data_IF_748780837217
#
_entry.id   IF_748780837217
#
_cell.length_a   1.000
_cell.length_b   1.000
_cell.length_c   1.000
_cell.angle_alpha   90.00
_cell.angle_beta   90.00
_cell.angle_gamma   90.00
#
_symmetry.space_group_name_H-M   'P 1'
#
loop_
_entity.id
_entity.type
_entity.pdbx_description
1 polymer ?
#
# COMPACT_ATOMS: atom_id res chain seq x y z
N UNK A 1 -41.87 20.21 -14.71
CA UNK A 1 -42.74 20.32 -13.71
C UNK A 1 -44.03 19.03 -13.64
N UNK A 2 -43.08 17.90 -13.55
CA UNK A 2 -43.03 17.51 -12.13
C UNK A 2 -44.52 16.74 -11.87
N UNK A 3 -44.47 15.56 -12.22
CA UNK A 3 -44.61 14.09 -11.54
C UNK A 3 -45.93 13.76 -10.50
N UNK A 4 -46.68 12.72 -10.12
CA UNK A 4 -46.25 11.59 -10.44
C UNK A 4 -47.55 10.14 -10.45
N UNK A 5 -47.23 9.29 -11.47
CA UNK A 5 -47.97 7.91 -11.20
C UNK A 5 -47.10 6.96 -10.12
N UNK A 6 -47.73 6.65 -9.18
CA UNK A 6 -47.48 5.43 -8.67
C UNK A 6 -48.65 4.65 -7.83
N UNK A 7 -48.84 3.56 -8.60
CA UNK A 7 -50.19 2.49 -8.44
C UNK A 7 -49.56 1.27 -7.47
N UNK A 8 -50.17 1.17 -6.16
CA UNK A 8 -50.02 0.00 -5.89
C UNK A 8 -51.17 -0.54 -4.81
N UNK A 9 -51.02 -1.76 -6.12
CA UNK A 9 -52.27 -2.81 -5.98
C UNK A 9 -51.81 -3.73 -4.80
N UNK A 10 -53.15 -3.95 -3.74
CA UNK A 10 -53.64 -5.51 -3.57
C UNK A 10 -53.14 -5.54 -2.24
N UNK A 11 -53.39 -5.15 -1.11
CA UNK A 11 -53.06 -6.02 0.16
C UNK A 11 -53.98 -7.07 0.26
N UNK A 12 -53.49 -8.43 0.19
CA UNK A 12 -54.19 -9.98 0.48
C UNK A 12 -53.34 -10.32 0.91
N UNK A 13 -53.23 -11.43 1.84
CA UNK A 13 -52.82 -12.42 2.57
C UNK A 13 -51.93 -12.20 3.64
N UNK A 14 -52.86 -11.28 5.09
CA UNK A 14 -53.14 -11.86 6.39
C UNK A 14 -53.94 -13.18 6.41
N UNK A 15 -53.52 -14.08 6.48
CA UNK A 15 -54.05 -15.04 7.16
C UNK A 15 -53.93 -16.93 6.50
N UNK A 16 -53.18 -17.22 6.99
CA UNK A 16 -52.92 -18.84 6.97
C UNK A 16 -51.34 -18.75 7.18
N UNK A 17 -50.45 -19.62 8.14
CA UNK A 17 -51.13 -21.11 9.04
C UNK A 17 -50.43 -20.66 10.19
N UNK A 18 -51.60 -21.10 11.25
CA UNK A 18 -51.28 -21.71 13.09
C UNK A 18 -51.87 -22.72 12.92
N UNK A 19 -51.06 -23.78 13.50
CA UNK A 19 -51.37 -25.20 13.92
C UNK A 19 -50.69 -26.26 12.45
N UNK A 20 -49.65 -26.78 12.41
CA UNK A 20 -49.16 -27.94 12.42
C UNK A 20 -48.51 -28.15 13.91
N UNK A 21 -48.20 -29.33 14.23
CA UNK A 21 -48.03 -29.96 15.41
C UNK A 21 -46.66 -30.69 15.43
N UNK A 22 -45.55 -30.86 15.99
CA UNK A 22 -44.78 -31.46 16.80
C UNK A 22 -44.69 -32.95 15.82
N UNK A 23 -43.63 -33.02 15.64
CA UNK A 23 -43.32 -34.59 15.23
C UNK A 23 -41.53 -34.17 15.66
N UNK A 24 -41.35 -34.85 16.86
CA UNK A 24 -39.92 -35.17 17.27
C UNK A 24 -40.13 -36.40 16.30
N UNK A 25 -38.23 -36.20 16.00
CA UNK A 25 -37.30 -37.75 15.34
C UNK A 25 -36.26 -37.41 16.12
N UNK A 26 -35.38 -38.49 16.40
CA UNK A 26 -33.92 -38.31 17.51
C UNK A 26 -33.20 -37.72 16.13
N UNK A 27 -32.77 -36.35 17.18
CA UNK A 27 -31.14 -36.35 16.33
C UNK A 27 -30.45 -37.04 16.75
N UNK A 28 -29.35 -37.43 16.08
CA UNK A 28 -28.36 -38.34 16.10
C UNK A 28 -27.33 -37.12 16.96
N UNK A 29 -27.88 -36.96 18.00
CA UNK A 29 -26.94 -35.93 18.94
C UNK A 29 -25.24 -37.09 18.65
N UNK A 30 -24.28 -36.61 17.75
CA UNK A 30 -22.95 -36.68 17.83
C UNK A 30 -22.22 -35.80 18.98
N UNK A 31 -21.52 -36.63 19.83
CA UNK A 31 -21.10 -36.11 20.71
C UNK A 31 -20.46 -34.42 20.77
N UNK A 32 -20.87 -33.50 21.56
CA UNK A 32 -20.43 -32.18 21.43
C UNK A 32 -19.90 -32.30 22.98
N UNK A 33 -19.08 -31.27 22.27
CA UNK A 33 -18.07 -30.89 23.69
C UNK A 33 -18.78 -30.62 25.03
N UNK A 34 -17.81 -30.64 25.59
CA UNK A 34 -18.40 -30.33 27.20
C UNK A 34 -18.17 -29.15 27.92
N UNK A 35 -18.08 -28.42 27.31
CA UNK A 35 -18.07 -26.71 27.80
C UNK A 35 -18.92 -25.99 28.87
N UNK A 36 -18.49 -25.51 29.41
CA UNK A 36 -19.35 -24.90 30.78
C UNK A 36 -19.73 -23.33 30.00
N UNK A 37 -20.92 -23.09 29.89
CA UNK A 37 -20.84 -21.83 28.85
C UNK A 37 -21.85 -20.95 29.65
N UNK A 38 -21.56 -19.82 29.58
CA UNK A 38 -21.88 -18.22 30.82
C UNK A 38 -22.54 -17.12 29.72
N UNK A 39 -23.40 -17.47 29.79
CA UNK A 39 -24.46 -15.96 29.01
C UNK A 39 -24.71 -14.85 30.00
N UNK A 40 -24.32 -15.23 31.23
CA UNK A 40 -25.56 -14.16 32.08
C UNK A 40 -24.39 -14.07 33.13
N UNK A 41 -24.77 -12.72 34.31
CA UNK A 41 -24.32 -12.90 35.35
C UNK A 41 -23.96 -14.64 36.25
N UNK A 42 -22.51 -14.55 36.95
CA UNK A 42 -22.35 -15.73 37.58
C UNK A 42 -21.33 -15.93 38.59
N UNK A 43 -21.56 -16.25 39.81
CA UNK A 43 -20.90 -15.76 41.23
C UNK A 43 -20.53 -17.10 41.44
N UNK A 44 -18.94 -17.73 41.36
CA UNK A 44 -18.60 -18.76 41.83
C UNK A 44 -17.67 -18.34 43.75
N UNK A 45 -18.10 -19.00 44.97
CA UNK A 45 -18.19 -18.66 45.53
C UNK A 45 -17.62 -19.20 46.68
N UNK A 46 -17.08 -20.77 45.89
CA UNK A 46 -16.95 -22.38 46.98
C UNK A 46 -15.70 -22.83 46.39
N UNK A 47 -15.25 -23.63 46.96
CA UNK A 47 -14.28 -23.87 46.37
C UNK A 47 -14.35 -25.19 45.66
N UNK A 48 -13.53 -25.07 44.63
CA UNK A 48 -14.03 -25.80 43.07
C UNK A 48 -12.92 -26.42 42.28
N UNK A 49 -12.57 -27.80 42.13
CA UNK A 49 -12.17 -28.68 40.81
C UNK A 49 -12.78 -27.85 39.85
N UNK A 50 -11.97 -27.26 38.65
CA UNK A 50 -13.03 -27.21 37.45
C UNK A 50 -11.86 -27.38 36.49
N UNK A 51 -12.50 -29.07 35.81
CA UNK A 51 -11.87 -29.82 34.65
C UNK A 51 -12.67 -29.62 33.81
N UNK A 52 -13.07 -28.54 33.42
CA UNK A 52 -13.86 -28.03 32.19
C UNK A 52 -12.85 -26.97 31.35
N UNK A 53 -13.70 -26.93 30.36
CA UNK A 53 -13.57 -25.23 29.70
C UNK A 53 -14.41 -24.25 30.08
N UNK A 54 -14.04 -23.39 30.11
CA UNK A 54 -15.49 -22.10 30.63
C UNK A 54 -15.41 -21.24 28.98
N UNK A 55 -16.62 -21.07 28.94
CA UNK A 55 -16.69 -19.58 27.75
C UNK A 55 -17.59 -18.92 28.07
N UNK A 56 -17.30 -17.61 28.61
CA UNK A 56 -17.90 -16.29 28.89
C UNK A 56 -18.46 -15.46 27.83
N UNK A 57 -19.52 -15.90 27.21
CA UNK A 57 -20.39 -15.27 25.71
C UNK A 57 -21.04 -14.53 25.99
N UNK A 58 -21.44 -13.61 24.80
CA UNK A 58 -22.93 -13.11 24.24
C UNK A 58 -23.36 -11.90 25.98
N UNK A 59 -22.20 -11.57 26.20
CA UNK A 59 -22.43 -10.33 27.80
C UNK A 59 -22.18 -10.90 28.72
N UNK A 60 -22.18 -12.24 28.87
CA UNK A 60 -22.00 -12.96 30.16
C UNK A 60 -21.12 -11.91 30.75
N UNK A 61 -20.78 -12.33 32.32
CA UNK A 61 -19.96 -11.95 33.59
C UNK A 61 -19.89 -12.91 34.86
N UNK A 62 -18.50 -14.03 34.26
CA UNK A 62 -18.12 -14.94 35.10
C UNK A 62 -17.72 -14.27 36.39
N UNK A 63 -17.51 -14.63 37.77
CA UNK A 63 -17.42 -13.55 38.90
C UNK A 63 -16.54 -14.71 40.27
N UNK A 64 -15.48 -15.07 40.19
CA UNK A 64 -14.59 -15.81 41.14
C UNK A 64 -14.73 -15.00 42.53
N UNK A 65 -15.17 -15.52 43.44
CA UNK A 65 -15.02 -14.86 44.81
C UNK A 65 -15.05 -15.32 46.03
N UNK A 66 -13.92 -15.14 46.63
CA UNK A 66 -13.51 -15.11 48.19
C UNK A 66 -13.15 -16.85 48.47
N UNK A 67 -12.62 -17.57 47.54
CA UNK A 67 -12.74 -19.01 46.89
C UNK A 67 -11.07 -19.48 46.53
N UNK A 68 -10.88 -20.91 46.55
CA UNK A 68 -10.08 -21.46 46.23
C UNK A 68 -10.34 -22.21 45.09
N UNK A 69 -9.90 -22.06 43.72
CA UNK A 69 -10.23 -22.29 42.47
C UNK A 69 -9.04 -23.76 41.96
N UNK A 70 -8.93 -24.82 42.49
CA UNK A 70 -8.24 -25.84 41.52
C UNK A 70 -8.79 -26.43 39.86
N UNK A 71 -8.08 -25.75 38.92
CA UNK A 71 -7.87 -25.79 37.77
C UNK A 71 -7.10 -26.67 37.15
N UNK A 72 -7.79 -27.76 36.26
CA UNK A 72 -7.00 -28.94 35.34
C UNK A 72 -6.55 -27.95 34.25
N UNK A 73 -5.06 -28.67 34.36
CA UNK A 73 -4.31 -28.26 33.78
C UNK A 73 -5.10 -28.92 32.28
N UNK A 74 -4.94 -27.59 31.20
CA UNK A 74 -5.24 -27.60 30.05
C UNK A 74 -6.80 -27.25 29.68
N UNK A 75 -7.61 -26.69 31.08
CA UNK A 75 -8.88 -26.17 31.20
C UNK A 75 -8.15 -24.23 30.08
N UNK A 76 -8.90 -24.28 29.75
CA UNK A 76 -9.28 -22.92 28.95
C UNK A 76 -10.62 -21.87 29.21
N UNK A 77 -10.22 -20.78 30.24
CA UNK A 77 -11.42 -20.38 30.00
C UNK A 77 -11.33 -19.04 29.29
N UNK A 78 -12.41 -18.55 28.72
CA UNK A 78 -12.35 -17.81 27.04
C UNK A 78 -13.12 -16.93 27.79
N UNK A 79 -13.05 -15.90 27.16
CA UNK A 79 -14.29 -14.37 27.93
C UNK A 79 -13.90 -13.77 26.32
N UNK A 80 -15.25 -13.69 25.57
CA UNK A 80 -15.51 -13.11 24.29
C UNK A 80 -15.39 -11.33 24.49
N UNK A 81 -15.24 -10.65 23.54
CA UNK A 81 -14.93 -8.93 22.95
C UNK A 81 -16.47 -8.24 24.15
N UNK A 82 -17.49 -9.09 24.32
CA UNK A 82 -18.46 -8.37 24.80
C UNK A 82 -19.00 -8.93 26.28
N UNK A 83 -17.99 -9.88 26.75
CA UNK A 83 -17.97 -10.37 28.25
C UNK A 83 -17.09 -9.92 28.76
N UNK A 84 -17.40 -10.39 30.53
CA UNK A 84 -16.23 -10.03 31.42
C UNK A 84 -15.75 -11.50 32.47
N UNK A 85 -14.37 -11.04 32.75
CA UNK A 85 -14.35 -11.94 34.08
C UNK A 85 -13.99 -11.17 35.10
N UNK A 86 -14.15 -11.78 36.40
CA UNK A 86 -13.97 -11.06 37.87
C UNK A 86 -13.32 -11.95 38.21
N UNK A 87 -12.26 -11.54 39.17
CA UNK A 87 -11.35 -12.47 40.17
C UNK A 87 -11.46 -11.57 41.65
N UNK A 88 -12.05 -11.73 42.74
CA UNK A 88 -12.08 -11.38 43.23
C UNK A 88 -11.78 -11.89 44.70
N UNK A 89 -10.53 -11.75 45.83
CA UNK A 89 -9.69 -12.51 47.05
C UNK A 89 -10.12 -14.04 46.84
N UNK A 90 -9.43 -14.32 45.52
CA UNK A 90 -9.92 -15.87 45.30
C UNK A 90 -8.41 -16.03 44.73
N UNK A 91 -8.36 -17.77 44.86
CA UNK A 91 -7.00 -18.30 44.57
C UNK A 91 -7.32 -19.36 43.36
N UNK A 92 -6.72 -18.68 42.05
CA UNK A 92 -6.78 -19.43 40.90
C UNK A 92 -5.18 -20.73 41.23
N UNK A 93 -5.49 -21.57 40.92
CA UNK A 93 -4.29 -22.43 41.07
C UNK A 93 -4.31 -23.65 40.05
N UNK A 94 -3.42 -23.79 39.09
CA UNK A 94 -3.23 -25.17 38.39
C UNK A 94 -3.05 -26.25 38.83
N UNK A 95 -3.96 -27.35 38.90
CA UNK A 95 -3.73 -28.96 39.82
C UNK A 95 -2.41 -29.92 38.77
N UNK A 96 -1.11 -29.19 39.00
CA UNK A 96 -0.52 -30.45 38.46
C UNK A 96 0.05 -31.17 39.68
N UNK A 97 0.09 -32.62 39.26
CA UNK A 97 0.81 -33.52 40.54
C UNK A 97 2.12 -33.57 40.19
N UNK A 98 2.85 -32.86 41.16
CA UNK A 98 4.41 -33.17 40.63
C UNK A 98 5.13 -34.10 40.94
N UNK A 99 4.86 -35.27 40.13
CA UNK A 99 5.04 -36.38 39.61
C UNK A 99 6.08 -36.89 38.91
N UNK A 100 7.53 -36.23 39.01
CA UNK A 100 8.86 -36.74 38.09
C UNK A 100 9.79 -35.59 37.56
N UNK A 101 9.80 -34.58 38.00
CA UNK A 101 10.50 -33.64 38.41
C UNK A 101 10.77 -32.93 36.55
N UNK A 102 9.76 -33.26 36.02
CA UNK A 102 9.74 -32.82 34.05
C UNK A 102 8.16 -31.87 34.30
N UNK A 103 8.23 -30.28 34.29
CA UNK A 103 7.18 -29.45 34.03
C UNK A 103 7.20 -29.84 32.60
N UNK A 104 6.43 -30.77 32.03
CA UNK A 104 5.66 -30.74 30.44
C UNK A 104 3.73 -30.46 30.46
N UNK A 105 3.83 -29.97 30.15
CA UNK A 105 2.49 -29.63 29.17
C UNK A 105 1.32 -28.82 30.05
N UNK A 106 1.25 -27.37 29.77
CA UNK A 106 0.03 -26.96 29.99
C UNK A 106 -0.82 -26.60 31.37
N UNK A 107 -0.19 -25.42 32.37
CA UNK A 107 -1.15 -24.81 32.93
C UNK A 107 -2.22 -24.32 32.32
N UNK A 108 -3.05 -24.03 33.10
CA UNK A 108 -5.00 -23.53 32.54
C UNK A 108 -4.20 -22.53 32.20
N UNK A 109 -5.31 -22.09 30.59
CA UNK A 109 -5.11 -20.67 29.71
C UNK A 109 -6.35 -20.26 30.15
N UNK A 110 -6.13 -18.85 29.99
CA UNK A 110 -7.11 -17.63 29.90
C UNK A 110 -7.02 -16.80 29.03
N UNK A 111 -7.92 -16.67 28.06
CA UNK A 111 -8.09 -15.86 26.59
C UNK A 111 -9.11 -14.73 26.74
N UNK A 112 -8.62 -13.63 26.77
CA UNK A 112 -9.70 -12.69 27.32
C UNK A 112 -9.38 -11.14 25.76
N UNK A 113 -10.82 -11.78 25.30
CA UNK A 113 -11.28 -10.84 24.50
C UNK A 113 -11.90 -9.54 24.53
N UNK A 114 -12.37 -9.58 25.80
CA UNK A 114 -13.30 -9.10 26.82
C UNK A 114 -12.61 -8.25 28.14
N UNK A 115 -12.84 -8.09 28.79
CA UNK A 115 -12.34 -7.60 30.24
C UNK A 115 -12.30 -8.81 31.03
N UNK A 116 -10.87 -8.76 31.87
CA UNK A 116 -10.61 -9.32 32.95
C UNK A 116 -10.23 -8.28 34.19
N UNK A 117 -11.46 -8.64 35.08
CA UNK A 117 -10.40 -7.28 36.47
C UNK A 117 -10.74 -8.71 37.53
N UNK A 118 -9.40 -8.59 38.27
CA UNK A 118 -8.59 -9.10 39.07
C UNK A 118 -8.14 -8.50 40.50
N UNK A 119 -8.36 -8.85 41.53
CA UNK A 119 -8.07 -7.79 42.77
C UNK A 119 -8.02 -8.50 43.95
N UNK A 120 -7.01 -8.29 44.46
CA UNK A 120 -7.07 -8.83 45.51
C UNK A 120 -6.53 -10.76 45.86
N UNK A 121 -6.27 -10.67 44.91
CA UNK A 121 -6.22 -11.94 44.24
C UNK A 121 -4.81 -12.81 44.09
N UNK A 122 -4.87 -14.31 43.75
CA UNK A 122 -3.84 -14.97 43.42
C UNK A 122 -4.15 -16.15 42.06
N UNK A 123 -3.18 -15.74 41.12
CA UNK A 123 -3.24 -16.30 40.01
C UNK A 123 -1.45 -17.22 40.08
N UNK A 124 -1.76 -19.31 40.32
CA UNK A 124 -0.33 -19.86 40.06
C UNK A 124 -0.28 -20.56 38.84
N UNK A 125 0.55 -20.14 37.90
CA UNK A 125 0.92 -21.54 36.95
C UNK A 125 -0.53 -21.02 35.95
N UNK A 126 -0.81 -20.40 35.49
CA UNK A 126 -2.09 -20.02 34.43
C UNK A 126 -1.15 -19.11 33.90
N UNK A 127 -1.48 -19.54 32.18
CA UNK A 127 -1.27 -18.29 30.80
C UNK A 127 -2.37 -17.27 30.44
N UNK A 128 -2.11 -16.45 30.71
CA UNK A 128 -2.93 -15.31 29.95
C UNK A 128 -2.58 -14.41 28.48
N UNK A 129 -3.51 -15.02 27.95
CA UNK A 129 -3.94 -14.23 26.71
C UNK A 129 -4.76 -12.98 26.71
N UNK A 130 -4.67 -11.99 25.93
CA UNK A 130 -5.89 -10.74 25.84
C UNK A 130 -5.50 -10.13 24.91
N UNK A 131 -6.51 -10.09 23.94
CA UNK A 131 -7.06 -8.73 23.15
C UNK A 131 -7.72 -7.87 23.55
N UNK A 132 -8.40 -8.23 24.73
CA UNK A 132 -9.20 -7.02 25.17
C UNK A 132 -8.38 -6.56 26.41
N UNK A 133 -9.03 -5.73 27.12
CA UNK A 133 -8.48 -5.34 28.74
C UNK A 133 -8.36 -5.94 29.59
N UNK A 134 -7.44 -5.79 30.40
CA UNK A 134 -6.90 -6.52 31.76
C UNK A 134 -6.76 -5.19 32.80
N UNK A 135 -7.23 -5.32 34.46
CA UNK A 135 -7.31 -4.63 34.92
C UNK A 135 -7.03 -5.76 36.31
N UNK A 136 -5.50 -5.24 36.65
CA UNK A 136 -4.94 -6.17 38.06
C UNK A 136 -4.21 -5.61 38.77
N UNK A 137 -5.23 -5.53 39.86
CA UNK A 137 -4.64 -4.67 41.14
C UNK A 137 -4.72 -5.83 42.65
N UNK A 138 -3.97 -5.48 43.06
CA UNK A 138 -3.59 -6.10 44.86
C UNK A 138 -3.37 -7.50 44.39
N UNK A 139 -2.58 -8.30 43.17
CA UNK A 139 -3.00 -9.45 42.62
C UNK A 139 -1.37 -10.19 42.46
N UNK A 140 -0.99 -11.45 43.40
CA UNK A 140 0.00 -12.33 43.06
C UNK A 140 0.10 -13.22 41.71
N UNK A 141 1.20 -12.76 41.07
CA UNK A 141 1.05 -13.70 39.36
C UNK A 141 2.57 -14.14 39.69
N UNK A 142 2.47 -15.82 40.23
CA UNK A 142 2.98 -16.76 40.04
C UNK A 142 2.95 -17.53 39.54
N UNK A 143 4.27 -17.93 38.60
CA UNK A 143 4.43 -18.15 37.44
C UNK A 143 3.39 -18.36 36.35
N UNK A 144 3.28 -17.20 36.35
CA UNK A 144 2.29 -16.32 34.91
C UNK A 144 3.09 -15.63 33.63
N UNK A 145 3.65 -15.04 34.29
CA UNK A 145 4.32 -14.88 32.88
C UNK A 145 4.90 -15.42 31.58
N UNK A 146 4.93 -14.93 30.57
CA UNK A 146 4.14 -13.70 30.28
C UNK A 146 2.89 -14.11 30.02
N UNK A 147 2.50 -12.83 30.78
CA UNK A 147 1.11 -12.07 30.12
C UNK A 147 1.19 -11.36 28.55
N UNK A 148 0.80 -12.12 27.45
CA UNK A 148 0.72 -11.90 26.29
C UNK A 148 -0.73 -11.05 25.92
N UNK A 149 -0.47 -9.36 25.22
CA UNK A 149 -1.39 -8.43 24.71
C UNK A 149 -1.53 -9.25 22.97
N UNK A 150 -2.13 -9.77 22.76
CA UNK A 150 -2.29 -10.41 21.24
C UNK A 150 -2.73 -9.59 20.08
N UNK A 151 -3.24 -8.26 20.67
CA UNK A 151 -3.60 -6.99 19.93
C UNK A 151 -3.17 -6.05 19.94
N UNK A 152 -2.82 -5.02 19.13
CA UNK A 152 -2.58 -3.35 19.03
C UNK A 152 -3.71 -2.85 20.14
N UNK A 153 -4.50 -3.27 19.94
CA UNK A 153 -5.65 -2.16 20.78
C UNK A 153 -5.76 -2.76 22.53
N UNK A 154 -5.19 -3.98 22.61
CA UNK A 154 -4.67 -4.97 23.93
C UNK A 154 -4.64 -4.02 25.08
N UNK A 155 -5.28 -4.09 26.31
CA UNK A 155 -4.43 -2.85 27.32
C UNK A 155 -4.45 -3.74 28.91
N UNK A 156 -3.38 -3.50 29.19
CA UNK A 156 -3.19 -4.11 30.92
C UNK A 156 -2.88 -2.66 31.31
N UNK A 157 -3.84 -2.62 32.94
CA UNK A 157 -3.42 -2.16 34.18
C UNK A 157 -3.14 -2.66 35.42
N UNK A 158 -1.97 -2.49 35.48
CA UNK A 158 -1.66 -3.16 37.05
C UNK A 158 -1.71 -1.93 38.17
N UNK A 159 -1.86 -2.09 39.30
CA UNK A 159 -2.10 -1.28 40.05
C UNK A 159 -1.77 -2.16 41.44
N UNK A 160 -1.82 -1.37 42.41
CA UNK A 160 -1.52 -1.54 44.05
C UNK A 160 -0.66 -2.21 44.29
N UNK A 161 -0.29 -3.59 45.12
CA UNK A 161 0.74 -4.26 45.43
C UNK A 161 0.47 -5.29 44.53
N UNK A 162 0.35 -5.20 43.12
CA UNK A 162 0.67 -6.29 42.12
C UNK A 162 1.83 -6.68 42.10
N UNK A 163 2.09 -7.95 41.66
CA UNK A 163 3.53 -8.75 41.82
C UNK A 163 3.45 -9.58 40.84
N UNK A 164 4.65 -9.81 39.85
CA UNK A 164 5.09 -10.88 39.67
C UNK A 164 6.01 -11.76 40.24
N UNK A 165 6.16 -13.40 40.09
CA UNK A 165 7.09 -14.01 40.09
C UNK A 165 7.55 -15.48 39.63
N UNK A 166 8.53 -15.98 39.30
CA UNK A 166 9.30 -16.93 38.61
C UNK A 166 8.52 -16.77 37.17
N UNK A 167 7.88 -16.04 36.47
CA UNK A 167 8.07 -15.78 35.31
C UNK A 167 8.25 -17.34 34.13
N UNK A 168 7.68 -17.51 33.32
CA UNK A 168 8.02 -19.02 32.25
C UNK A 168 8.99 -18.32 31.51
N UNK A 169 9.16 -17.16 31.06
CA UNK A 169 9.82 -16.38 29.97
C UNK A 169 10.61 -15.53 30.29
N UNK A 170 11.45 -15.17 29.50
CA UNK A 170 12.31 -13.74 29.91
C UNK A 170 11.47 -12.52 30.10
N UNK A 171 10.01 -12.42 30.01
CA UNK A 171 9.40 -10.90 30.24
C UNK A 171 7.98 -11.45 31.39
N UNK A 172 7.68 -10.76 32.27
CA UNK A 172 6.59 -10.95 32.94
C UNK A 172 5.43 -10.12 31.85
N UNK A 173 5.42 -9.33 31.15
CA UNK A 173 4.42 -9.05 29.74
C UNK A 173 5.28 -9.24 28.48
N UNK A 174 4.29 -9.49 27.45
CA UNK A 174 4.56 -9.72 26.00
C UNK A 174 3.38 -8.69 25.26
N UNK A 175 3.71 -7.81 24.39
CA UNK A 175 3.17 -7.04 23.94
C UNK A 175 3.23 -6.77 22.49
N UNK A 176 1.82 -6.52 21.40
CA UNK A 176 1.92 -6.30 20.22
C UNK A 176 2.86 -4.53 20.16
N UNK A 177 2.82 -4.32 19.16
CA UNK A 177 4.03 -2.64 19.07
C UNK A 177 3.00 -1.55 19.59
N UNK A 178 1.11 -1.87 19.32
CA UNK A 178 0.72 -0.38 20.05
C UNK A 178 0.04 -0.92 21.36
N UNK A 179 0.01 -1.77 21.57
CA UNK A 179 -1.18 -2.35 23.05
C UNK A 179 -0.59 -1.30 24.05
N UNK A 180 -1.31 -1.12 25.23
CA UNK A 180 -1.50 0.23 26.30
C UNK A 180 -1.02 -1.06 27.38
N UNK A 181 0.01 -0.77 28.26
CA UNK A 181 0.62 -1.30 29.65
C UNK A 181 0.92 -0.01 30.13
N UNK A 182 -0.51 -0.31 31.36
CA UNK A 182 0.16 0.52 32.58
C UNK A 182 0.62 -0.04 33.24
N UNK A 183 2.19 0.00 33.76
CA UNK A 183 2.60 -0.59 35.40
C UNK A 183 2.66 1.10 36.64
N UNK A 184 1.87 0.63 37.49
CA UNK A 184 1.37 1.35 38.18
C UNK A 184 2.64 1.38 39.20
N UNK A 185 2.47 2.70 40.22
CA UNK A 185 3.37 2.58 41.14
C UNK A 185 3.13 1.94 42.28
N UNK A 186 4.10 1.14 42.76
CA UNK A 186 4.13 -0.24 44.20
C UNK A 186 3.91 -1.74 43.31
N UNK A 187 3.88 -1.68 41.75
CA UNK A 187 3.77 -2.96 41.26
C UNK A 187 5.33 -3.48 41.26
N UNK A 188 5.41 -4.99 40.70
CA UNK A 188 7.16 -5.31 41.29
C UNK A 188 6.97 -6.46 40.31
N UNK A 189 7.67 -6.94 39.37
CA UNK A 189 8.28 -7.49 38.63
C UNK A 189 8.82 -8.69 39.53
N UNK A 190 9.26 -10.11 38.39
CA UNK A 190 9.78 -11.16 38.50
C UNK A 190 11.34 -10.79 38.84
N UNK A 191 11.77 -9.78 38.49
CA UNK A 191 13.41 -9.20 38.56
C UNK A 191 14.32 -10.45 37.91
N UNK A 192 15.74 -10.04 38.18
CA UNK A 192 16.72 -10.47 37.71
C UNK A 192 16.71 -10.41 36.05
N UNK A 193 16.65 -11.76 35.41
CA UNK A 193 17.00 -11.77 33.75
C UNK A 193 15.41 -11.54 33.54
N UNK A 194 14.59 -11.38 34.05
CA UNK A 194 13.40 -11.17 33.81
C UNK A 194 12.67 -9.97 33.63
N UNK A 195 12.21 -9.49 32.38
CA UNK A 195 11.95 -7.75 31.74
C UNK A 195 10.84 -7.64 32.21
N UNK A 196 10.23 -6.70 32.79
CA UNK A 196 8.87 -6.41 33.10
C UNK A 196 8.10 -6.70 31.96
N UNK A 197 8.52 -6.00 30.54
CA UNK A 197 7.37 -5.96 29.65
C UNK A 197 8.69 -5.97 28.09
N UNK A 198 8.15 -6.70 26.96
CA UNK A 198 8.68 -6.63 25.79
C UNK A 198 7.53 -6.36 25.03
N UNK A 199 7.84 -5.31 23.76
CA UNK A 199 7.11 -5.14 22.83
C UNK A 199 7.63 -5.56 21.56
N UNK A 200 6.79 -6.49 20.86
CA UNK A 200 7.36 -7.05 19.91
C UNK A 200 6.44 -6.78 18.32
N UNK A 201 6.79 -6.83 17.11
CA UNK A 201 6.19 -6.93 16.06
C UNK A 201 6.79 -7.70 14.70
N UNK A 202 5.46 -8.50 14.35
CA UNK A 202 6.08 -9.43 13.09
C UNK A 202 5.06 -9.61 12.21
N UNK A 203 5.81 -9.70 10.81
CA UNK A 203 5.17 -9.61 9.32
C UNK A 203 5.43 -8.06 9.03
N UNK A 204 6.21 -6.88 9.57
CA UNK A 204 6.28 -5.67 9.20
C UNK A 204 6.82 -6.26 7.29
N UNK A 205 6.38 -4.94 6.75
CA UNK A 205 6.70 -4.87 5.38
C UNK A 205 7.17 -3.49 4.74
N UNK A 206 8.34 -3.44 3.93
CA UNK A 206 8.27 -2.48 2.95
C UNK A 206 8.07 -2.31 1.51
N UNK A 207 6.98 -1.27 1.54
CA UNK A 207 6.24 -0.99 0.18
C UNK A 207 6.67 -0.01 -0.43
N UNK A 208 7.08 -0.61 -2.39
CA UNK A 208 8.37 0.10 -2.59
C UNK A 208 7.48 0.66 -4.70
N UNK A 209 7.33 1.15 -4.92
CA UNK A 209 6.74 1.38 -6.34
C UNK A 209 7.73 0.17 -7.49
N UNK A 210 8.65 0.33 -6.98
CA UNK A 210 9.57 -0.67 -8.10
C UNK A 210 10.22 -2.25 -7.50
N UNK A 211 10.29 -2.90 -8.35
CA UNK A 211 10.91 -4.37 -8.39
C UNK A 211 12.96 -3.81 -8.00
N UNK A 212 12.60 -5.04 -6.60
CA UNK A 212 13.89 -5.13 -6.30
C UNK A 212 14.92 -4.19 -6.42
N UNK A 213 14.30 -3.36 -5.33
CA UNK A 213 14.90 -1.78 -4.47
C UNK A 213 15.58 -2.64 -3.77
N UNK A 214 16.85 -2.22 -3.24
CA UNK A 214 18.13 -2.68 -2.45
C UNK A 214 17.59 -1.78 -0.98
N UNK A 215 18.04 -2.28 0.37
CA UNK A 215 18.15 -1.43 1.39
C UNK A 215 18.81 -2.36 2.41
N UNK A 216 19.03 -1.99 3.30
CA UNK A 216 19.60 -1.73 4.59
C UNK A 216 18.82 -1.38 6.05
N UNK A 217 19.23 -1.90 7.04
CA UNK A 217 18.57 -1.77 8.02
C UNK A 217 19.20 -1.63 9.22
N UNK A 218 19.76 -0.71 10.14
CA UNK A 218 20.56 -0.56 11.34
C UNK A 218 19.91 -0.45 12.53
N UNK A 219 20.66 -0.45 13.11
CA UNK A 219 19.59 -0.31 14.97
C UNK A 219 19.08 -1.50 15.64
N UNK A 220 18.66 -2.69 14.74
CA UNK A 220 17.71 -3.61 15.58
C UNK A 220 18.63 -3.76 16.86
N UNK A 221 17.18 -4.42 17.45
CA UNK A 221 17.75 -5.39 18.64
C UNK A 221 18.35 -6.56 18.48
N UNK A 222 19.04 -6.69 19.32
CA UNK A 222 20.20 -7.77 19.14
C UNK A 222 20.97 -8.49 17.31
N UNK A 223 20.66 -6.91 16.59
CA UNK A 223 21.01 -7.25 15.05
C UNK A 223 21.25 -6.13 15.12
N UNK A 224 22.69 -6.10 14.82
CA UNK A 224 23.25 -4.77 14.27
C UNK A 224 22.86 -4.06 12.61
N UNK A 225 22.64 -5.61 11.87
CA UNK A 225 22.61 -5.29 10.10
C UNK A 225 21.99 -6.24 9.96
N UNK A 226 20.86 -5.56 8.34
CA UNK A 226 20.20 -6.47 7.72
C UNK A 226 19.90 -5.60 6.70
N UNK A 227 19.94 -6.84 5.72
CA UNK A 227 20.03 -6.34 4.29
C UNK A 227 18.80 -6.99 3.54
N UNK A 228 17.95 -6.63 2.97
CA UNK A 228 17.29 -7.37 1.87
C UNK A 228 17.13 -6.21 0.56
N UNK A 229 16.23 -6.79 -0.36
CA UNK A 229 15.27 -6.09 -1.51
C UNK A 229 13.78 -6.76 -1.82
N UNK A 230 13.58 -6.05 -2.34
CA UNK A 230 11.69 -5.56 -2.85
C UNK A 230 11.50 -6.95 -3.69
N UNK A 231 10.84 -7.89 -3.87
CA UNK A 231 9.71 -8.53 -4.45
C UNK A 231 9.16 -8.30 -6.08
N UNK A 232 8.75 -8.76 -6.97
CA UNK A 232 8.21 -8.51 -7.95
C UNK A 232 6.93 -7.65 -7.87
N UNK A 233 6.30 -7.65 -6.50
CA UNK A 233 5.05 -6.64 -6.11
C UNK A 233 5.76 -5.24 -5.07
N UNK A 234 6.60 -5.56 -4.83
CA UNK A 234 7.55 -4.24 -4.63
C UNK A 234 7.50 -4.32 -3.16
N UNK A 235 7.41 -5.39 -2.67
CA UNK A 235 7.49 -5.44 -0.99
C UNK A 235 8.76 -6.33 -0.93
N UNK A 236 9.17 -5.89 0.57
CA UNK A 236 10.24 -6.83 1.46
C UNK A 236 9.65 -6.90 3.09
N UNK A 237 9.82 -7.76 2.88
CA UNK A 237 9.49 -8.04 4.68
C UNK A 237 10.43 -7.86 5.31
N UNK A 238 10.85 -7.38 6.76
CA UNK A 238 11.74 -6.82 8.02
C UNK A 238 12.04 -7.96 8.25
N UNK A 239 13.50 -8.42 8.49
CA UNK A 239 13.96 -9.86 8.90
C UNK A 239 13.19 -10.58 8.23
N UNK A 240 12.96 -11.12 7.38
CA UNK A 240 11.70 -11.94 6.29
C UNK A 240 10.68 -12.66 7.23
N UNK A 241 9.86 -11.12 7.73
CA UNK A 241 8.64 -11.12 8.19
C UNK A 241 8.44 -11.94 9.80
N UNK A 242 9.94 -12.48 10.22
CA UNK A 242 10.06 -12.79 11.97
C UNK A 242 9.85 -11.92 12.62
N UNK A 243 9.57 -12.36 13.51
CA UNK A 243 8.91 -11.46 15.11
C UNK A 243 10.20 -10.70 15.74
N UNK A 244 10.24 -9.54 15.77
CA UNK A 244 11.07 -8.90 16.54
C UNK A 244 11.01 -8.52 18.27
N UNK A 245 11.93 -7.74 18.37
CA UNK A 245 11.59 -6.97 19.89
C UNK A 245 11.28 -5.89 19.76
N UNK A 246 10.76 -4.92 19.53
CA UNK A 246 11.00 -3.24 19.54
C UNK A 246 10.95 -2.22 20.53
N UNK A 247 11.04 -2.70 21.98
CA UNK A 247 10.86 -2.33 23.12
C UNK A 247 11.19 -2.97 24.18
N UNK A 248 11.62 -2.59 25.12
CA UNK A 248 12.17 -3.49 26.69
C UNK A 248 12.06 -2.85 27.47
N UNK A 249 11.46 -3.23 28.64
CA UNK A 249 11.29 -2.19 29.90
C UNK A 249 12.08 -3.15 30.83
N UNK A 250 13.01 -3.11 31.36
CA UNK A 250 14.25 -3.85 32.14
C UNK A 250 13.43 -4.30 33.65
N UNK A 251 14.00 -5.02 34.13
CA UNK A 251 13.73 -5.23 35.67
C UNK A 251 14.66 -3.96 36.04
N UNK A 252 13.48 -3.69 37.89
CA UNK A 252 14.29 -2.81 38.37
C UNK A 252 15.69 -3.08 39.23
N UNK A 253 16.18 -4.36 39.02
CA UNK A 253 17.14 -5.04 39.70
C UNK A 253 18.54 -5.03 38.22
N UNK A 254 17.94 -4.72 37.71
CA UNK A 254 19.23 -4.59 36.03
C UNK A 254 20.39 -3.86 36.72
N UNK A 255 21.31 -3.91 36.66
CA UNK A 255 22.70 -3.62 37.05
C UNK A 255 23.07 -2.73 35.43
N UNK A 256 22.49 -3.00 34.37
CA UNK A 256 23.36 -2.72 33.24
C UNK A 256 23.15 -1.84 32.68
N UNK A 257 21.40 -1.37 32.78
CA UNK A 257 21.51 -0.22 31.33
C UNK A 257 20.80 1.02 32.77
N UNK A 258 21.49 2.05 31.60
CA UNK A 258 21.46 3.32 31.94
C UNK A 258 19.90 3.72 32.10
N UNK A 259 19.02 3.06 31.32
CA UNK A 259 17.57 3.60 30.62
C UNK A 259 16.50 2.77 31.14
N UNK A 260 15.72 2.70 32.06
CA UNK A 260 14.33 1.56 32.43
C UNK A 260 13.96 1.18 31.10
N UNK A 261 13.95 1.82 30.02
CA UNK A 261 12.93 1.10 28.76
C UNK A 261 14.13 1.78 28.00
N UNK A 262 14.34 0.39 27.27
CA UNK A 262 15.22 0.59 25.48
C UNK A 262 13.85 0.20 24.86
N UNK A 263 14.21 1.79 24.03
CA UNK A 263 13.36 1.44 22.78
C UNK A 263 14.45 1.71 21.33
N UNK A 264 13.35 0.56 20.21
CA UNK A 264 14.16 0.65 19.24
C UNK A 264 13.83 1.64 18.57
N UNK A 265 15.35 2.57 17.67
CA UNK A 265 15.72 3.30 16.65
C UNK A 265 16.24 3.01 15.47
N UNK A 266 15.39 2.38 14.92
CA UNK A 266 16.25 1.35 13.93
C UNK A 266 15.67 2.28 12.65
N UNK A 267 17.00 2.07 12.06
CA UNK A 267 17.06 3.05 10.70
C UNK A 267 17.23 2.48 9.73
N UNK A 268 15.95 2.34 7.98
CA UNK A 268 16.62 1.95 6.61
C UNK A 268 17.15 3.21 6.19
N UNK A 269 17.91 2.47 4.86
CA UNK A 269 18.66 2.85 4.10
C UNK A 269 18.86 2.42 3.17
N UNK A 270 18.32 3.08 1.84
CA UNK A 270 18.38 2.70 0.37
C UNK A 270 19.39 2.81 -0.53
N UNK A 271 20.11 1.70 -0.42
CA UNK A 271 21.28 1.32 -0.91
C UNK A 271 21.28 1.17 -3.13
N UNK A 272 19.75 0.39 -2.91
CA UNK A 272 19.90 0.59 -4.88
C UNK A 272 18.48 0.80 -4.98
N UNK A 273 18.35 1.89 -5.50
CA UNK A 273 16.98 2.18 -6.35
C UNK A 273 17.33 2.88 -7.79
N UNK A 274 17.22 2.49 -8.64
CA UNK A 274 17.21 2.65 -10.13
C UNK A 274 16.13 2.20 -11.03
N UNK A 275 16.20 2.84 -12.07
CA UNK A 275 15.06 2.24 -13.09
C UNK A 275 15.52 3.19 -14.20
N UNK A 276 15.40 3.24 -15.37
CA UNK A 276 15.34 3.78 -16.96
C UNK A 276 15.35 5.17 -16.74
N UNK A 277 14.66 5.52 -15.99
CA UNK A 277 14.48 7.41 -15.16
C UNK A 277 15.89 8.19 -14.44
N UNK A 278 16.59 7.03 -13.95
CA UNK A 278 17.62 7.49 -12.97
C UNK A 278 19.31 7.08 -13.51
N UNK A 279 19.43 6.61 -14.80
CA UNK A 279 20.65 6.04 -15.14
C UNK A 279 21.69 6.64 -14.84
N UNK A 280 22.85 6.21 -14.58
CA UNK A 280 24.22 6.82 -13.95
C UNK A 280 24.29 7.90 -14.86
N UNK A 281 24.19 7.93 -15.83
CA UNK A 281 24.51 9.19 -16.68
C UNK A 281 23.87 10.27 -16.67
N UNK A 282 22.56 9.76 -16.45
CA UNK A 282 22.22 11.98 -16.00
C UNK A 282 22.01 12.18 -14.89
N UNK A 283 23.11 11.51 -13.80
CA UNK A 283 23.48 11.96 -12.61
C UNK A 283 22.64 12.31 -11.60
N UNK A 284 21.72 11.49 -11.46
CA UNK A 284 20.24 11.11 -10.61
C UNK A 284 21.02 10.37 -9.53
N UNK A 285 20.29 10.84 -8.58
CA UNK A 285 20.98 9.31 -7.29
C UNK A 285 20.02 8.39 -7.47
N UNK A 286 20.07 7.89 -6.47
CA UNK A 286 19.47 6.96 -6.14
C UNK A 286 17.86 7.24 -6.01
N UNK A 287 16.60 6.82 -6.01
CA UNK A 287 14.84 6.84 -5.64
C UNK A 287 15.49 6.52 -3.86
N UNK A 288 13.85 7.03 -3.32
CA UNK A 288 13.67 6.83 -2.40
C UNK A 288 14.64 7.68 -0.84
N UNK A 289 15.22 8.19 -1.81
CA UNK A 289 15.84 9.75 -1.44
C UNK A 289 16.49 9.32 -0.03
N UNK A 290 17.28 8.48 0.93
CA UNK A 290 18.05 8.36 2.11
C UNK A 290 18.06 7.40 3.14
N UNK A 291 17.82 7.71 4.16
CA UNK A 291 18.02 6.88 5.56
C UNK A 291 16.87 7.85 6.41
N UNK A 292 15.98 6.88 6.86
CA UNK A 292 14.49 6.74 7.27
C UNK A 292 14.44 6.00 8.46
N UNK A 293 13.46 6.58 9.91
CA UNK A 293 13.35 5.69 10.69
C UNK A 293 12.25 4.59 10.31
N UNK A 294 12.63 3.39 10.57
CA UNK A 294 11.85 2.19 10.80
C UNK A 294 10.97 2.12 11.80
N UNK A 295 9.77 3.00 11.70
CA UNK A 295 8.49 2.77 12.83
C UNK A 295 8.11 1.52 13.17
N UNK A 296 7.26 1.22 13.89
CA UNK A 296 6.19 0.40 14.29
C UNK A 296 4.92 0.00 13.51
N UNK A 297 5.02 0.90 12.23
CA UNK A 297 3.77 -0.02 11.48
C UNK A 297 3.93 -1.34 10.62
N UNK A 298 2.93 -1.50 10.55
CA UNK A 298 2.97 -3.09 9.42
C UNK A 298 3.43 -2.84 8.46
N UNK A 299 3.09 -1.77 7.33
CA UNK A 299 3.54 -1.75 6.71
C UNK A 299 4.11 -0.36 6.07
N UNK A 300 5.03 -0.13 5.41
CA UNK A 300 6.00 1.48 5.51
C UNK A 300 5.58 1.57 3.75
N UNK A 301 5.54 2.75 3.13
CA UNK A 301 5.01 2.95 2.03
C UNK A 301 6.17 3.92 1.53
N UNK A 302 7.18 3.63 0.71
CA UNK A 302 8.04 4.66 0.44
C UNK A 302 7.52 5.36 -1.23
N UNK A 303 6.74 6.52 -0.56
CA UNK A 303 6.18 7.25 -2.19
C UNK A 303 7.12 8.77 -1.80
N UNK A 304 8.23 8.53 -0.96
CA UNK A 304 9.01 9.92 -1.12
C UNK A 304 10.19 9.88 -1.80
N UNK A 305 10.73 10.94 -2.45
CA UNK A 305 12.56 10.59 -2.92
C UNK A 305 12.31 10.11 -4.92
N UNK A 306 10.90 10.19 -5.28
CA UNK A 306 10.53 9.57 -6.76
C UNK A 306 9.89 10.47 -7.40
N UNK A 307 10.07 10.83 -8.48
CA UNK A 307 9.31 11.22 -9.48
C UNK A 307 7.66 11.09 -9.77
N UNK A 308 7.51 12.15 -9.82
CA UNK A 308 5.68 11.85 -10.75
C UNK A 308 5.42 12.82 -11.75
N UNK A 309 5.58 12.02 -13.12
CA UNK A 309 5.79 12.95 -14.47
C UNK A 309 4.28 13.09 -15.01
N UNK A 310 3.93 14.19 -15.20
CA UNK A 310 2.59 14.23 -16.17
C UNK A 310 2.54 14.66 -17.35
N UNK A 311 1.67 14.87 -18.47
CA UNK A 311 1.61 15.98 -19.94
C UNK A 311 1.09 16.92 -19.52
N UNK A 312 2.09 18.34 -19.82
CA UNK A 312 1.27 19.61 -20.02
C UNK A 312 0.73 20.14 -21.30
N UNK A 313 1.38 19.88 -22.48
CA UNK A 313 1.20 19.96 -24.06
C UNK A 313 1.60 19.41 -24.71
N UNK A 314 1.39 19.47 -25.78
CA UNK A 314 2.70 19.17 -27.17
C UNK A 314 1.94 19.87 -28.73
N UNK A 315 2.46 20.76 -28.74
CA UNK A 315 2.48 21.73 -30.20
C UNK A 315 3.31 22.11 -31.40
N UNK A 316 2.42 21.67 -32.31
CA UNK A 316 3.47 22.24 -33.63
C UNK A 316 3.88 23.50 -33.73
N UNK A 317 5.34 24.30 -33.87
CA UNK A 317 5.35 25.59 -33.96
C UNK A 317 5.94 25.23 -35.31
N UNK A 318 5.94 26.70 -35.85
CA UNK A 318 6.64 27.16 -37.47
C UNK A 318 7.81 27.84 -36.85
N UNK A 319 8.49 28.10 -37.93
CA UNK A 319 9.89 29.03 -38.05
C UNK A 319 9.74 30.15 -37.43
N UNK A 320 8.74 30.62 -37.28
CA UNK A 320 8.28 31.89 -36.19
C UNK A 320 8.43 31.85 -34.92
N UNK A 321 7.91 30.54 -34.62
CA UNK A 321 7.86 29.91 -32.93
C UNK A 321 6.55 30.21 -32.68
N UNK A 322 5.58 30.52 -33.48
CA UNK A 322 4.58 30.42 -33.40
C UNK A 322 3.76 29.70 -33.44
N UNK A 323 2.41 28.76 -32.76
CA UNK A 323 1.65 27.18 -33.34
C UNK A 323 1.18 27.29 -34.87
N UNK A 324 1.08 26.25 -35.43
CA UNK A 324 0.80 26.20 -36.72
C UNK A 324 -0.21 25.30 -36.53
N UNK A 325 -1.22 25.04 -37.80
CA UNK A 325 -2.12 24.15 -38.01
C UNK A 325 -1.93 23.09 -39.55
N UNK A 326 -1.40 24.23 -40.42
CA UNK A 326 -1.14 23.71 -41.51
C UNK A 326 0.74 23.00 -41.53
N UNK A 327 0.81 21.87 -42.39
CA UNK A 327 2.22 22.08 -43.34
C UNK A 327 2.37 21.17 -44.52
N UNK A 328 3.64 21.51 -45.52
CA UNK A 328 3.31 21.00 -46.55
C UNK A 328 3.96 19.27 -46.20
N UNK A 329 3.04 18.46 -47.23
CA UNK A 329 3.87 16.92 -47.40
C UNK A 329 5.09 16.92 -47.55
N UNK A 330 6.01 16.43 -46.73
CA UNK A 330 7.60 15.65 -46.61
C UNK A 330 8.10 17.12 -46.09
N UNK A 331 7.33 18.47 -45.46
CA UNK A 331 8.30 19.06 -44.97
C UNK A 331 8.45 18.23 -43.14
N UNK A 332 9.50 18.93 -42.50
CA UNK A 332 10.28 18.68 -40.79
C UNK A 332 9.48 19.75 -40.27
N UNK A 333 8.44 19.86 -39.53
CA UNK A 333 7.72 20.21 -38.55
C UNK A 333 8.31 20.12 -37.56
N UNK A 334 8.72 21.03 -36.85
CA UNK A 334 9.27 21.33 -34.94
C UNK A 334 8.08 21.06 -34.40
N UNK A 335 7.97 20.26 -33.33
CA UNK A 335 7.50 20.07 -32.23
C UNK A 335 7.67 20.30 -30.66
N UNK A 336 7.16 20.88 -29.89
CA UNK A 336 7.21 21.19 -28.70
C UNK A 336 6.34 20.45 -27.62
N UNK A 337 6.78 19.35 -26.68
CA UNK A 337 6.02 18.91 -25.67
C UNK A 337 6.72 19.19 -24.24
N UNK A 338 5.96 19.66 -23.70
CA UNK A 338 5.77 20.10 -22.18
C UNK A 338 5.40 18.81 -21.31
N UNK A 339 6.44 18.76 -20.02
CA UNK A 339 6.28 18.04 -19.36
C UNK A 339 6.46 18.37 -18.27
N UNK A 340 5.43 18.15 -17.25
CA UNK A 340 6.32 18.38 -15.58
C UNK A 340 6.34 17.15 -14.84
N UNK A 341 6.81 17.74 -13.36
CA UNK A 341 7.43 16.53 -12.38
C UNK A 341 6.96 17.56 -11.16
N UNK A 342 5.65 17.03 -10.66
CA UNK A 342 5.02 16.45 -9.60
C UNK A 342 5.55 16.63 -8.10
N UNK A 343 6.48 15.59 -8.74
CA UNK A 343 7.51 14.42 -7.44
C UNK A 343 8.53 15.21 -6.76
N UNK A 344 9.41 14.06 -5.70
CA UNK A 344 10.05 14.99 -5.20
C UNK A 344 11.06 14.83 -5.95
N UNK A 345 11.84 13.83 -6.69
CA UNK A 345 13.09 13.98 -7.18
C UNK A 345 12.88 13.82 -8.77
N UNK A 346 14.32 14.10 -9.68
CA UNK A 346 14.50 14.27 -11.06
C UNK A 346 14.13 12.92 -11.34
N UNK A 347 13.72 13.07 -13.49
CA UNK A 347 14.09 11.83 -13.66
C UNK A 347 14.49 12.36 -15.33
N UNK A 348 14.93 11.53 -16.09
CA UNK A 348 15.41 11.66 -17.41
C UNK A 348 14.66 10.73 -18.06
N UNK A 349 14.15 10.99 -19.14
CA UNK A 349 12.58 10.24 -19.50
C UNK A 349 12.64 10.41 -21.16
N UNK A 350 12.12 9.58 -21.73
CA UNK A 350 12.01 9.75 -23.44
C UNK A 350 10.56 9.31 -23.69
N UNK A 351 10.23 9.82 -24.68
CA UNK A 351 8.59 9.43 -25.15
C UNK A 351 8.91 9.04 -26.52
N UNK A 352 7.60 8.52 -26.91
CA UNK A 352 7.41 7.85 -28.06
C UNK A 352 6.06 8.42 -28.46
N UNK A 353 5.72 8.07 -29.89
CA UNK A 353 4.78 9.17 -31.01
C UNK A 353 4.18 8.33 -31.98
N UNK A 354 2.82 7.99 -31.74
CA UNK A 354 2.46 7.45 -33.02
C UNK A 354 0.91 8.32 -33.62
N UNK A 355 1.35 8.17 -34.97
CA UNK A 355 0.30 8.54 -35.78
C UNK A 355 -1.49 8.38 -35.17
N UNK A 356 -2.02 9.13 -34.75
CA UNK A 356 -3.18 8.54 -33.60
C UNK A 356 -4.45 8.19 -34.79
N UNK A 357 -4.36 8.54 -36.19
CA UNK A 357 -5.51 7.70 -36.73
C UNK A 357 -5.24 6.44 -37.45
N UNK A 358 -3.95 6.01 -37.82
CA UNK A 358 -3.30 4.74 -37.98
C UNK A 358 -2.54 3.86 -36.62
N UNK A 359 -2.19 4.40 -35.84
CA UNK A 359 -1.55 4.09 -34.45
C UNK A 359 0.06 3.46 -34.93
N UNK A 360 0.34 3.73 -36.54
CA UNK A 360 1.53 3.61 -36.88
C UNK A 360 2.53 4.52 -35.84
N UNK A 361 3.87 3.84 -36.16
CA UNK A 361 4.80 4.66 -35.59
C UNK A 361 4.97 5.65 -36.03
N UNK A 362 5.06 7.45 -35.89
CA UNK A 362 5.24 8.27 -36.33
C UNK A 362 6.97 8.78 -37.07
N UNK A 363 6.96 9.46 -37.89
CA UNK A 363 8.51 9.87 -38.58
C UNK A 363 8.72 10.99 -37.72
N UNK A 364 9.46 10.67 -36.77
CA UNK A 364 10.21 11.84 -35.38
C UNK A 364 11.27 12.20 -35.48
N UNK A 365 12.42 13.00 -35.16
CA UNK A 365 13.75 13.26 -35.21
C UNK A 365 13.98 13.83 -33.76
N UNK A 366 14.77 13.25 -33.03
CA UNK A 366 15.59 11.90 -33.20
C UNK A 366 14.19 10.96 -33.06
N UNK A 367 14.93 9.71 -32.88
CA UNK A 367 14.06 8.92 -32.23
C UNK A 367 14.01 8.84 -30.67
N UNK A 368 13.25 8.61 -30.43
CA UNK A 368 13.03 9.06 -28.67
C UNK A 368 13.67 10.02 -28.20
N UNK A 369 13.09 11.38 -28.40
CA UNK A 369 13.23 12.23 -27.95
C UNK A 369 12.99 12.56 -26.68
N UNK A 370 14.12 12.93 -25.53
CA UNK A 370 14.31 13.08 -24.03
C UNK A 370 14.55 14.68 -23.66
N UNK A 371 14.20 14.18 -22.20
CA UNK A 371 14.84 15.49 -21.43
C UNK A 371 14.78 14.96 -19.91
N UNK A 372 15.84 15.93 -18.94
CA UNK A 372 15.87 15.87 -17.98
C UNK A 372 14.76 17.20 -17.36
N UNK A 373 13.55 16.32 -16.60
CA UNK A 373 13.04 17.15 -15.51
C UNK A 373 13.31 17.33 -14.07
N UNK A 374 14.07 18.10 -13.60
CA UNK A 374 13.94 18.31 -11.99
C UNK A 374 12.96 18.30 -11.04
N UNK A 375 12.65 18.15 -10.14
CA UNK A 375 11.54 18.13 -8.70
C UNK A 375 10.78 19.31 -8.92
N UNK A 376 9.12 19.68 -8.95
CA UNK A 376 8.34 20.69 -8.92
C UNK A 376 8.66 21.39 -10.65
N UNK A 377 9.19 20.58 -11.33
CA UNK A 377 9.44 22.03 -12.48
C UNK A 377 8.91 21.15 -13.44
N UNK A 378 8.80 22.08 -14.91
CA UNK A 378 8.42 21.57 -16.09
C UNK A 378 9.53 21.90 -17.23
N UNK A 379 9.56 20.74 -18.11
CA UNK A 379 10.63 20.82 -19.18
C UNK A 379 10.09 20.64 -20.60
N UNK A 380 10.66 21.34 -21.59
CA UNK A 380 10.26 21.13 -23.01
C UNK A 380 11.51 20.09 -23.74
N UNK A 381 10.65 18.91 -24.61
CA UNK A 381 11.11 17.86 -25.51
C UNK A 381 11.12 18.58 -27.14
N UNK A 382 12.19 19.03 -27.36
CA UNK A 382 12.17 19.51 -28.48
C UNK A 382 12.33 18.01 -29.87
N UNK A 383 11.48 18.14 -30.83
CA UNK A 383 11.40 16.93 -31.65
C UNK A 383 10.91 17.50 -33.34
N UNK A 384 11.21 16.80 -34.13
CA UNK A 384 10.90 17.42 -35.44
C UNK A 384 9.98 15.75 -35.69
N UNK A 385 8.81 16.73 -36.87
CA UNK A 385 7.68 15.35 -37.51
C UNK A 385 7.45 15.81 -39.02
N UNK A 386 7.44 14.67 -39.59
CA UNK A 386 7.42 14.85 -40.97
C UNK A 386 5.93 13.63 -41.11
N UNK A 387 5.10 13.98 -42.42
CA UNK A 387 4.28 13.26 -42.80
C UNK A 387 4.78 13.09 -44.35
N UNK A 388 4.22 11.88 -45.39
CA UNK A 388 4.53 11.45 -46.59
C UNK A 388 3.17 11.24 -47.34
N UNK A 389 2.13 11.93 -46.30
CA UNK A 389 0.43 11.73 -46.68
C UNK A 389 0.09 12.87 -46.67
N UNK A 390 -0.64 13.54 -47.65
CA UNK A 390 -1.84 14.47 -47.74
C UNK A 390 -3.08 14.26 -46.61
N UNK A 391 -3.53 15.61 -45.72
CA UNK A 391 -4.65 14.97 -44.92
C UNK A 391 -4.25 15.94 -43.66
N UNK A 392 -5.54 15.55 -42.66
CA UNK A 392 -5.62 15.95 -41.34
C UNK A 392 -4.96 14.57 -40.78
N UNK A 393 -3.97 15.21 -39.83
CA UNK A 393 -3.60 14.67 -38.68
C UNK A 393 -3.25 14.83 -37.49
N UNK A 394 -2.84 13.49 -36.43
CA UNK A 394 -2.70 14.38 -35.05
C UNK A 394 -1.46 13.11 -34.48
N UNK A 395 -0.73 13.38 -33.49
CA UNK A 395 0.41 12.65 -32.61
C UNK A 395 -0.28 12.02 -31.72
N UNK A 396 -0.50 11.36 -31.11
CA UNK A 396 -0.48 10.86 -29.94
C UNK A 396 0.91 10.20 -29.62
N UNK A 397 1.18 10.51 -28.09
CA UNK A 397 2.55 10.54 -27.45
C UNK A 397 2.38 10.38 -26.35
N UNK A 398 3.57 9.19 -25.95
CA UNK A 398 3.12 8.62 -24.65
C UNK A 398 4.83 8.78 -23.96
N UNK A 399 4.80 8.60 -22.56
CA UNK A 399 6.04 8.69 -21.75
C UNK A 399 6.37 7.13 -21.30
N UNK A 400 7.72 6.77 -21.74
CA UNK A 400 7.97 5.61 -21.92
C UNK A 400 8.30 5.48 -20.18
N UNK A 401 7.55 4.69 -19.57
CA UNK A 401 7.80 4.48 -18.37
C UNK A 401 8.80 3.88 -17.75
N UNK A 402 9.38 3.23 -17.00
CA UNK A 402 10.64 1.93 -16.25
C UNK A 402 9.74 0.58 -16.42
N UNK A 403 10.32 -0.08 -17.17
CA UNK A 403 9.52 -1.33 -16.71
C UNK A 403 10.24 -1.78 -15.18
N UNK A 404 11.06 -1.81 -14.44
CA UNK A 404 11.16 -1.94 -13.29
C UNK A 404 9.96 -1.44 -12.29
N UNK A 405 8.83 -0.73 -12.40
CA UNK A 405 8.05 -0.32 -11.90
C UNK A 405 6.91 -1.25 -11.13
N UNK A 406 6.62 -1.41 -10.52
CA UNK A 406 5.63 -2.70 -10.19
C UNK A 406 3.75 -2.31 -10.86
N UNK A 407 4.07 -0.97 -10.89
CA UNK A 407 2.58 0.13 -11.82
C UNK A 407 3.23 0.97 -13.04
N UNK A 408 2.99 0.75 -13.71
CA UNK A 408 3.39 1.49 -14.78
C UNK A 408 3.26 2.91 -14.56
N UNK A 409 2.34 3.14 -13.97
CA UNK A 409 1.85 4.48 -13.57
C UNK A 409 1.80 5.00 -12.01
N UNK A 410 3.09 4.23 -11.03
CA UNK A 410 3.43 4.62 -10.04
C UNK A 410 4.49 6.10 -10.40
N UNK A 411 5.29 6.51 -11.14
CA UNK A 411 5.96 7.89 -11.05
C UNK A 411 5.19 9.01 -12.51
N UNK A 412 3.81 8.80 -12.59
CA UNK A 412 2.92 9.20 -13.33
C UNK A 412 3.06 8.17 -14.76
N UNK A 413 3.34 9.24 -15.82
CA UNK A 413 3.11 8.94 -17.17
C UNK A 413 2.23 9.36 -17.99
N UNK A 414 1.80 8.35 -18.86
CA UNK A 414 0.55 8.58 -19.62
C UNK A 414 1.02 9.02 -21.16
N UNK A 415 -0.25 9.28 -21.44
CA UNK A 415 -0.41 9.76 -23.50
C UNK A 415 -1.13 10.82 -23.70
N UNK A 416 -0.49 11.99 -24.30
CA UNK A 416 -1.56 12.87 -24.42
C UNK A 416 -1.50 12.89 -26.44
N UNK A 417 -2.49 13.47 -26.89
CA UNK A 417 -2.21 13.78 -27.95
C UNK A 417 -2.11 15.16 -28.44
N UNK A 418 -1.47 15.63 -29.58
CA UNK A 418 -1.74 16.94 -30.41
C UNK A 418 -3.08 17.56 -30.77
N UNK A 419 -2.89 18.94 -31.20
CA UNK A 419 -4.40 19.14 -32.19
C UNK A 419 -4.09 18.61 -33.71
N UNK A 420 -4.89 18.81 -34.15
CA UNK A 420 -5.17 18.59 -35.96
C UNK A 420 -4.05 19.53 -36.09
N UNK A 421 -3.25 18.63 -37.00
CA UNK A 421 -2.40 19.35 -38.28
C UNK A 421 -2.31 19.20 -39.53
N UNK A 422 -2.91 20.09 -40.37
CA UNK A 422 -3.25 19.67 -41.90
C UNK A 422 -2.07 19.46 -42.80
N UNK A 423 -1.23 18.09 -43.60
CA UNK A 423 -0.85 18.41 -44.76
C UNK A 423 -1.43 18.70 -45.59
N UNK A 424 -0.66 19.68 -46.80
CA UNK A 424 -1.21 19.87 -47.78
C UNK A 424 0.16 19.89 -48.89
N UNK A 425 -0.40 19.44 -49.88
CA UNK A 425 0.67 19.04 -50.92
C UNK A 425 1.26 20.11 -51.42
N UNK A 426 2.37 20.74 -51.85
CA UNK A 426 2.62 21.64 -52.91
C UNK A 426 2.38 21.37 -53.75
N UNK A 427 1.32 22.12 -54.28
CA UNK A 427 0.96 22.15 -55.77
C UNK A 427 1.83 22.93 -56.17
N UNK A 428 2.58 22.22 -57.25
CA UNK A 428 3.46 22.52 -57.87
C UNK A 428 2.86 23.69 -59.34
N UNK A 429 3.03 24.79 -58.83
CA UNK A 429 3.01 26.08 -59.47
C UNK A 429 3.27 26.46 -60.96
N UNK A 430 3.01 24.93 -61.39
CA UNK A 430 3.02 24.71 -63.02
C UNK A 430 2.23 24.86 -64.02
N UNK A 431 0.85 26.50 -63.02
CA UNK A 431 -0.59 26.86 -63.62
C UNK A 431 0.49 28.28 -64.37
N UNK A 432 1.71 28.28 -64.97
CA UNK A 432 2.53 29.74 -65.01
C UNK A 432 3.62 29.98 -66.23
N UNK A 433 3.68 29.07 -67.00
CA UNK A 433 4.51 29.78 -68.14
C UNK A 433 4.08 28.65 -69.59
N UNK A 434 2.58 27.52 -69.80
CA UNK A 434 2.59 27.13 -70.91
C UNK A 434 2.05 28.02 -72.49
N UNK A 435 2.02 29.59 -71.96
CA UNK A 435 1.87 30.56 -72.89
C UNK A 435 2.52 31.11 -73.95
N UNK A 436 3.43 31.34 -72.83
CA UNK A 436 5.06 31.87 -74.07
C UNK A 436 5.38 31.69 -74.89
N UNK A 437 6.14 30.14 -74.93
CA UNK A 437 5.84 29.80 -76.14
C UNK A 437 4.94 29.47 -77.55
N UNK A 438 3.69 29.25 -77.24
CA UNK A 438 2.59 29.33 -77.87
C UNK A 438 2.30 30.61 -79.01
N UNK A 439 2.19 31.77 -77.23
CA UNK A 439 2.41 33.15 -78.61
C UNK A 439 3.33 33.01 -79.10
N UNK A 440 4.48 33.15 -79.24
CA UNK A 440 5.70 33.26 -79.79
C UNK A 440 5.22 32.38 -81.39
N UNK A 441 4.79 31.14 -80.78
CA UNK A 441 4.91 30.57 -82.31
C UNK A 441 3.47 31.00 -82.99
N UNK A 442 2.57 31.56 -82.39
CA UNK A 442 1.51 32.25 -82.96
C UNK A 442 2.11 34.27 -83.71
N UNK A 443 2.36 34.40 -82.89
CA UNK A 443 3.37 35.63 -83.68
C UNK A 443 4.25 35.51 -84.87
N UNK A 444 5.27 34.40 -84.51
CA UNK A 444 5.92 33.60 -85.69
C UNK A 444 5.00 33.36 -86.86
N UNK A 445 3.94 32.29 -86.62
CA UNK A 445 3.46 31.75 -87.50
C UNK A 445 2.33 33.14 -88.50
N UNK A 446 1.83 33.93 -87.65
CA UNK A 446 0.89 35.41 -88.06
C UNK A 446 1.86 36.02 -88.81
N UNK A 447 3.33 36.67 -88.35
CA UNK A 447 3.82 36.89 -89.43
C UNK A 447 4.58 36.38 -90.59
N UNK A 448 4.91 34.78 -90.88
CA UNK A 448 5.22 34.22 -92.09
C UNK A 448 3.82 33.97 -93.27
N UNK A 449 2.95 33.62 -92.23
CA UNK A 449 1.56 33.59 -93.25
C UNK A 449 1.11 34.70 -93.64
N UNK A 450 1.28 35.66 -92.88
CA UNK A 450 1.10 37.39 -93.68
C UNK A 450 1.81 37.48 -94.76
N UNK A 451 3.63 37.49 -94.38
CA UNK A 451 4.40 37.98 -95.68
C UNK A 451 3.97 37.06 -97.18
N UNK A 452 3.37 35.69 -97.12
CA UNK A 452 3.05 35.10 -97.94
C UNK A 452 1.68 35.52 -98.93
N UNK A 453 0.72 35.72 -97.92
CA UNK A 453 -0.50 35.96 -98.43
C UNK A 453 -0.41 37.48 -98.99
N UNK A 454 0.24 38.32 -98.29
CA UNK A 454 0.86 39.82 -99.48
C UNK A 454 1.41 39.69 -100.59
N UNK A 455 2.44 38.58 -100.10
CA UNK A 455 3.49 38.50 -101.70
C UNK A 455 2.80 37.88 -102.53
N UNK A 456 1.77 37.40 -102.49
CA UNK A 456 0.51 36.10 -103.61
C UNK A 456 -0.20 37.89 -104.03
N UNK A 457 -0.69 39.22 -103.06
CA UNK A 457 -1.45 39.67 -103.66
C UNK A 457 -0.98 40.80 -104.74
N UNK A 458 0.28 41.07 -104.40
CA UNK A 458 1.57 41.60 -105.81
C UNK A 458 1.59 41.20 -106.60
N UNK A 459 1.26 39.93 -106.75
CA UNK A 459 1.50 39.48 -108.30
C UNK A 459 0.12 39.31 -109.07
N UNK A 460 -0.71 39.93 -108.47
CA UNK A 460 -2.18 39.78 -109.43
C UNK A 460 -2.64 41.16 -109.24
N UNK A 461 -1.31 42.42 -109.19
CA UNK A 461 -1.83 43.89 -109.70
C UNK A 461 -1.15 43.97 -110.61
N UNK A 462 -0.34 42.99 -111.49
CA UNK A 462 0.48 43.11 -112.27
C UNK A 462 0.03 42.87 -113.56
N UNK A 463 -0.89 42.18 -113.66
CA UNK A 463 -2.34 42.25 -115.04
C UNK A 463 -3.15 42.45 -114.82
N UNK A 464 -3.35 44.16 -115.04
CA UNK A 464 -4.16 44.95 -115.93
C UNK A 464 -3.20 46.08 -116.42
#
# INVERSE_FOLDING_TARGET
MNRGLVNTRVAQLVCLFLVFSVISLPGNSMAQDDDIIIESNLTWAHDMDLSKNVRVLNGGSLTFAGADFSITDGVEIFVDSSSSISIHSSVLESNSSDEGGQVSGTAFSMVVEGVLEATNSSIHRGVISASGTLYINDTSLERVGPVNLESDEAVISLGGLTSFSNSSSGADIRAMAFSEIIWGEGVSGSGGSTNKWERVLAGQSLVFDAVFVTFEITGMYQKEFYTNFSNQDGVSFVDGGRERVVEIAWSDDSESEQDPIWTEQALVTITEYRTAWNPVASGIGNYGGGQFELDWSSAMFLDSGTPEIGWVSITPIGEDGDQISEASVGDSVNMEAVISNSGTAAASLAINCDVASTGEAAQISPSFPNTLVGPGEQSTISFSWRSSSSGDESLSCRILTPTQLVEESAFGGGQMSTGVLSWVEVSDGSGGVTLLPAMIALLVGAGIGGYFLFSIYQEQDSQD
#
